data_IF_999174100729
#
_entry.id   IF_999174100729
#
_cell.length_a   1.000
_cell.length_b   1.000
_cell.length_c   1.000
_cell.angle_alpha   90.00
_cell.angle_beta   90.00
_cell.angle_gamma   90.00
#
_symmetry.space_group_name_H-M   'P 1'
#
loop_
_entity.id
_entity.type
_entity.pdbx_description
1 polymer ?
#
# COMPACT_ATOMS: atom_id res chain seq x y z
N UNK A 1 -10.12 -10.21 -17.83
CA UNK A 1 -11.25 -10.07 -18.65
C UNK A 1 -11.34 -8.18 -19.37
N UNK A 2 -11.18 -7.84 -20.21
CA UNK A 2 -11.26 -6.88 -21.02
C UNK A 2 -12.69 -6.16 -20.88
N UNK A 3 -12.33 -4.66 -20.66
CA UNK A 3 -13.90 -4.12 -20.50
C UNK A 3 -13.94 -3.79 -21.99
N UNK A 4 -15.26 -2.78 -22.18
CA UNK A 4 -15.80 -2.85 -23.21
C UNK A 4 -16.92 -3.37 -23.56
N UNK A 5 -17.26 -4.28 -23.20
CA UNK A 5 -18.73 -4.90 -23.28
C UNK A 5 -19.70 -4.84 -21.71
N UNK A 6 -20.79 -4.54 -22.24
CA UNK A 6 -21.67 -4.67 -21.25
C UNK A 6 -22.37 -5.65 -20.52
N UNK A 7 -22.21 -6.64 -21.44
CA UNK A 7 -22.84 -7.98 -21.16
C UNK A 7 -21.90 -9.41 -21.60
N UNK A 8 -21.78 -10.12 -21.19
CA UNK A 8 -20.73 -10.93 -21.46
C UNK A 8 -22.15 -11.91 -21.95
N UNK A 9 -21.91 -13.59 -22.28
CA UNK A 9 -22.72 -14.32 -22.92
C UNK A 9 -23.12 -15.04 -21.89
N UNK A 10 -23.56 -15.63 -21.84
CA UNK A 10 -25.10 -16.12 -20.44
C UNK A 10 -23.89 -17.63 -20.42
N UNK A 11 -23.53 -17.87 -21.38
CA UNK A 11 -22.66 -19.44 -21.35
C UNK A 11 -21.02 -18.93 -20.99
N UNK A 12 -20.80 -17.95 -20.91
CA UNK A 12 -19.42 -17.71 -19.88
C UNK A 12 -19.05 -17.75 -18.47
N UNK A 13 -18.45 -18.46 -18.17
CA UNK A 13 -18.44 -18.80 -16.39
C UNK A 13 -17.79 -17.71 -15.85
N UNK A 14 -17.47 -16.44 -16.59
CA UNK A 14 -17.26 -15.02 -15.80
C UNK A 14 -18.50 -14.43 -15.73
N UNK A 15 -19.32 -14.82 -16.95
CA UNK A 15 -20.57 -13.71 -16.71
C UNK A 15 -21.52 -13.36 -15.68
N UNK A 16 -21.92 -14.07 -14.68
CA UNK A 16 -21.92 -13.51 -13.40
C UNK A 16 -20.90 -12.65 -12.67
N UNK A 17 -19.93 -12.57 -12.42
CA UNK A 17 -18.73 -11.87 -12.11
C UNK A 17 -19.02 -10.77 -12.91
N UNK A 18 -19.12 -10.87 -13.80
CA UNK A 18 -19.14 -9.59 -14.67
C UNK A 18 -20.20 -8.56 -14.36
N UNK A 19 -21.60 -8.80 -14.27
CA UNK A 19 -22.19 -8.32 -13.42
C UNK A 19 -22.74 -7.40 -12.66
N UNK A 20 -21.37 -8.15 -11.61
CA UNK A 20 -21.29 -7.55 -10.32
C UNK A 20 -20.94 -6.26 -11.06
N UNK A 21 -20.19 -5.74 -11.92
CA UNK A 21 -19.09 -4.86 -11.82
C UNK A 21 -19.81 -3.32 -12.42
N UNK A 22 -19.39 -2.15 -11.30
CA UNK A 22 -19.88 -0.99 -12.27
C UNK A 22 -19.83 -1.12 -13.73
N UNK A 23 -21.03 -0.59 -14.10
CA UNK A 23 -21.35 -0.28 -16.08
C UNK A 23 -20.04 0.34 -16.75
N UNK A 24 -19.88 1.72 -15.78
CA UNK A 24 -18.59 2.56 -16.13
C UNK A 24 -17.43 1.80 -16.32
N UNK A 25 -16.75 1.02 -15.48
CA UNK A 25 -15.69 0.09 -15.66
C UNK A 25 -15.71 -0.94 -16.74
N UNK A 26 -17.41 -1.81 -16.53
CA UNK A 26 -17.41 -2.64 -18.09
C UNK A 26 -17.60 -2.25 -19.05
N UNK A 27 -17.78 -0.91 -18.96
CA UNK A 27 -18.19 -0.36 -20.76
C UNK A 27 -16.74 0.34 -21.15
N UNK A 28 -15.80 0.47 -20.20
CA UNK A 28 -14.13 1.24 -20.50
C UNK A 28 -13.74 -0.08 -21.42
N UNK A 29 -13.30 0.35 -22.47
CA UNK A 29 -12.53 -0.66 -23.58
C UNK A 29 -10.94 -0.58 -22.98
N UNK A 30 -10.09 0.23 -22.22
CA UNK A 30 -8.70 0.33 -22.35
C UNK A 30 -8.60 -0.38 -20.83
N UNK A 31 -9.24 -0.73 -19.84
CA UNK A 31 -9.54 -1.25 -18.70
C UNK A 31 -8.91 -2.63 -18.77
N UNK A 32 -8.47 -3.42 -17.73
CA UNK A 32 -8.14 -4.99 -18.02
C UNK A 32 -8.77 -5.29 -16.53
N UNK A 33 -9.22 -5.92 -16.14
CA UNK A 33 -9.73 -6.77 -14.77
C UNK A 33 -9.48 -7.93 -14.59
N UNK A 34 -8.59 -7.93 -13.63
CA UNK A 34 -8.28 -9.35 -13.15
C UNK A 34 -9.13 -9.85 -11.31
N UNK A 35 -9.63 -10.82 -11.53
CA UNK A 35 -10.19 -11.23 -9.97
C UNK A 35 -10.28 -12.38 -9.82
N UNK A 36 -10.16 -12.72 -8.52
CA UNK A 36 -10.58 -14.52 -8.24
C UNK A 36 -11.87 -14.47 -7.44
N UNK A 37 -12.82 -13.56 -7.29
CA UNK A 37 -13.76 -13.62 -6.90
C UNK A 37 -15.22 -13.03 -7.41
N UNK A 38 -16.29 -13.35 -7.34
CA UNK A 38 -17.51 -12.67 -7.44
C UNK A 38 -17.54 -11.11 -6.74
N UNK A 39 -17.21 -11.08 -5.05
CA UNK A 39 -17.05 -10.36 -5.03
C UNK A 39 -15.97 -9.45 -4.27
N UNK A 40 -15.33 -9.46 -5.34
CA UNK A 40 -14.19 -8.49 -5.40
C UNK A 40 -12.61 -9.05 -4.59
N UNK A 41 -11.52 -8.39 -4.56
CA UNK A 41 -11.44 -7.18 -4.66
C UNK A 41 -11.02 -7.52 -6.54
N UNK A 42 -11.42 -6.61 -7.32
CA UNK A 42 -11.47 -6.92 -8.62
C UNK A 42 -10.15 -5.67 -8.96
N UNK A 43 -8.96 -6.12 -9.24
CA UNK A 43 -7.60 -5.71 -9.63
C UNK A 43 -7.77 -4.94 -11.06
N UNK A 44 -7.61 -3.45 -11.11
CA UNK A 44 -7.96 -2.49 -12.20
C UNK A 44 -6.37 -2.50 -12.87
N UNK A 45 -5.68 -3.49 -13.81
CA UNK A 45 -4.59 -3.46 -14.93
C UNK A 45 -4.72 -2.49 -16.41
N UNK A 46 -4.17 -1.44 -15.83
CA UNK A 46 -3.90 -0.38 -16.76
C UNK A 46 -3.08 -0.57 -17.83
N UNK A 47 -2.86 0.35 -18.77
CA UNK A 47 -1.59 0.47 -19.45
C UNK A 47 -0.78 1.25 -18.81
N UNK A 48 0.96 0.85 -18.67
CA UNK A 48 1.52 1.75 -18.12
C UNK A 48 1.43 3.24 -18.77
N UNK A 49 1.26 4.18 -18.09
CA UNK A 49 1.37 6.05 -18.73
C UNK A 49 1.11 6.40 -20.87
N UNK A 50 0.92 5.27 -21.11
CA UNK A 50 0.59 5.37 -22.38
C UNK A 50 -0.96 5.61 -22.68
N UNK A 51 -1.27 6.81 -23.27
CA UNK A 51 -2.39 7.03 -23.71
C UNK A 51 -2.38 6.42 -25.52
N UNK A 52 -3.46 5.95 -25.20
CA UNK A 52 -3.54 4.98 -27.15
C UNK A 52 -4.08 5.93 -28.28
N UNK A 53 -2.73 6.15 -28.79
CA UNK A 53 -3.25 7.71 -29.60
C UNK A 53 -4.72 7.58 -30.76
N UNK A 54 -5.23 8.61 -31.02
CA UNK A 54 -5.87 8.62 -31.29
C UNK A 54 -6.12 7.91 -32.83
N UNK A 55 -5.12 7.24 -33.54
CA UNK A 55 -5.25 6.63 -34.37
C UNK A 55 -5.18 5.01 -34.38
N UNK A 56 -5.01 4.70 -32.83
CA UNK A 56 -4.49 3.53 -32.67
C UNK A 56 -5.42 2.37 -32.89
N UNK A 57 -5.76 1.61 -33.79
CA UNK A 57 -6.88 0.34 -33.86
C UNK A 57 -7.10 -0.06 -32.73
N UNK A 58 -7.99 0.25 -32.01
CA UNK A 58 -8.84 -0.41 -30.60
C UNK A 58 -8.78 -2.01 -30.71
N UNK A 59 -8.58 -3.24 -29.58
CA UNK A 59 -7.74 -3.21 -29.23
C UNK A 59 -6.31 -2.93 -29.62
N UNK A 60 -5.99 -1.94 -28.54
CA UNK A 60 -4.48 -1.91 -28.88
C UNK A 60 -3.56 -2.91 -28.28
N UNK A 61 -2.70 -3.68 -29.03
CA UNK A 61 -2.00 -4.86 -28.73
C UNK A 61 -1.58 -5.11 -27.18
N UNK A 62 -1.47 -6.46 -26.53
CA UNK A 62 -1.16 -6.66 -24.98
C UNK A 62 0.19 -6.55 -24.93
N UNK A 63 0.59 -5.34 -23.83
CA UNK A 63 1.95 -5.25 -23.74
C UNK A 63 2.62 -6.34 -22.44
N UNK A 64 3.79 -6.97 -22.61
CA UNK A 64 3.91 -8.10 -22.08
C UNK A 64 3.51 -7.93 -20.14
N UNK A 65 3.55 -6.81 -19.74
CA UNK A 65 3.11 -6.70 -18.39
C UNK A 65 2.19 -5.60 -17.90
N UNK A 66 1.45 -5.65 -16.88
CA UNK A 66 0.38 -4.59 -17.22
C UNK A 66 0.45 -4.20 -15.51
N UNK A 67 0.21 -3.17 -15.00
CA UNK A 67 0.51 -2.20 -14.16
C UNK A 67 -0.59 -2.10 -13.17
N UNK A 68 -0.68 -2.92 -12.12
CA UNK A 68 -1.88 -2.17 -11.19
C UNK A 68 -2.03 -0.91 -11.17
N UNK A 69 -3.45 -0.43 -11.13
CA UNK A 69 -3.58 1.41 -11.17
C UNK A 69 -4.48 1.14 -10.39
N UNK A 70 -5.22 0.48 -10.06
CA UNK A 70 -6.24 0.60 -8.74
C UNK A 70 -7.11 -0.95 -8.50
N UNK A 71 -8.20 -0.85 -7.57
CA UNK A 71 -8.97 -1.74 -7.29
C UNK A 71 -10.64 -1.25 -6.90
N UNK A 72 -11.48 -2.17 -7.29
CA UNK A 72 -12.87 -1.95 -6.98
C UNK A 72 -13.28 -3.18 -6.53
N UNK A 73 -14.24 -2.71 -5.88
CA UNK A 73 -15.08 -3.88 -5.57
C UNK A 73 -16.84 -4.33 -5.97
N UNK A 74 -17.97 -5.13 -5.61
CA UNK A 74 -18.97 -5.04 -6.43
C UNK A 74 -19.92 -3.86 -5.78
N UNK A 75 -19.06 -3.16 -4.87
CA UNK A 75 -20.35 -2.42 -4.75
C UNK A 75 -19.84 -0.73 -4.63
N UNK A 76 -19.12 -0.69 -5.55
CA UNK A 76 -18.30 0.28 -5.85
C UNK A 76 -17.36 0.84 -5.04
N UNK A 77 -16.69 0.32 -4.12
CA UNK A 77 -15.96 0.68 -3.88
C UNK A 77 -14.36 1.06 -4.65
N UNK A 78 -13.90 2.09 -4.64
CA UNK A 78 -12.80 2.03 -5.80
C UNK A 78 -11.12 2.23 -4.60
N UNK A 79 -9.96 1.87 -4.61
CA UNK A 79 -8.91 2.54 -4.95
C UNK A 79 -8.28 2.72 -5.93
N UNK A 80 -7.48 4.42 -6.42
CA UNK A 80 -7.30 4.48 -7.37
C UNK A 80 -5.42 4.49 -6.80
N UNK A 81 -4.36 4.50 -7.51
CA UNK A 81 -3.35 3.90 -7.45
C UNK A 81 -2.20 5.20 -8.05
N UNK A 82 -1.62 6.12 -7.32
CA UNK A 82 -0.47 6.96 -7.69
C UNK A 82 0.88 6.24 -7.61
N UNK A 83 1.49 5.97 -8.62
CA UNK A 83 3.18 5.81 -8.82
C UNK A 83 3.73 7.05 -8.86
N UNK A 84 4.84 6.83 -8.09
CA UNK A 84 6.02 7.71 -8.90
C UNK A 84 7.11 7.36 -10.28
N UNK A 85 6.45 8.65 -10.43
CA UNK A 85 7.03 8.69 -11.93
C UNK A 85 8.60 9.09 -11.86
N UNK A 86 9.44 9.78 -11.12
CA UNK A 86 11.29 9.74 -10.88
C UNK A 86 11.13 9.47 -9.76
N UNK A 87 12.52 8.85 -9.82
CA UNK A 87 13.62 8.44 -8.24
C UNK A 87 13.51 7.02 -7.83
N UNK A 88 14.46 7.06 -6.59
CA UNK A 88 14.53 5.70 -6.17
C UNK A 88 13.41 4.53 -6.17
N UNK A 89 12.04 5.37 -6.04
CA UNK A 89 10.83 3.99 -5.88
C UNK A 89 10.25 4.30 -7.27
N UNK A 90 10.69 4.73 -8.38
CA UNK A 90 9.96 4.70 -10.00
C UNK A 90 9.38 3.63 -9.93
N UNK A 91 8.10 4.17 -10.42
CA UNK A 91 7.25 3.20 -10.83
C UNK A 91 6.43 2.68 -10.03
N UNK A 92 7.17 2.68 -8.02
CA UNK A 92 6.09 2.28 -7.12
C UNK A 92 5.09 2.37 -6.99
N UNK A 93 3.88 2.15 -6.11
CA UNK A 93 3.05 3.15 -5.32
C UNK A 93 3.53 3.73 -4.49
N UNK A 94 3.30 5.14 -4.43
CA UNK A 94 3.38 5.87 -3.86
C UNK A 94 1.93 6.60 -2.67
N UNK A 95 1.14 6.29 -3.49
CA UNK A 95 0.24 7.10 -3.20
C UNK A 95 -1.21 6.18 -3.50
N UNK A 96 -2.26 6.64 -2.66
CA UNK A 96 -3.90 5.86 -2.75
C UNK A 96 -4.88 6.59 -2.54
N UNK A 97 -5.66 7.16 -3.70
CA UNK A 97 -6.88 8.02 -3.22
C UNK A 97 -8.19 6.74 -3.38
N UNK A 98 -9.06 7.02 -2.53
CA UNK A 98 -10.49 6.35 -1.96
C UNK A 98 -11.36 6.99 -3.45
N UNK A 99 -12.23 5.74 -3.66
CA UNK A 99 -13.80 6.33 -4.08
C UNK A 99 -14.27 7.83 -3.26
N UNK A 100 -13.95 8.18 -2.03
CA UNK A 100 -14.68 9.43 -1.44
C UNK A 100 -13.47 10.34 -1.56
N UNK A 101 -12.16 10.51 -2.49
CA UNK A 101 -11.41 11.46 -2.71
C UNK A 101 -10.36 11.62 -1.95
N UNK A 102 -10.04 10.60 -0.47
CA UNK A 102 -9.47 10.90 0.80
C UNK A 102 -8.25 10.46 -0.19
N UNK A 103 -7.11 10.71 0.17
CA UNK A 103 -5.24 10.87 -0.08
C UNK A 103 -4.54 10.05 1.04
N UNK A 104 -3.98 9.47 0.11
CA UNK A 104 -3.13 8.71 1.41
C UNK A 104 -1.63 8.14 0.58
N UNK A 105 -0.82 8.88 1.52
CA UNK A 105 0.72 8.53 0.74
C UNK A 105 1.51 7.44 1.79
N UNK A 106 1.64 6.60 0.92
CA UNK A 106 2.79 5.91 1.27
C UNK A 106 3.92 6.27 1.33
N UNK A 107 5.03 6.13 2.79
CA UNK A 107 6.41 5.90 2.75
C UNK A 107 6.53 5.02 2.40
N UNK A 108 7.90 4.73 1.60
CA UNK A 108 8.26 3.58 0.96
C UNK A 108 9.82 3.85 1.45
N UNK A 109 10.51 2.76 2.15
CA UNK A 109 11.62 2.43 3.13
C UNK A 109 12.20 1.60 2.71
N UNK A 110 13.65 1.37 2.00
CA UNK A 110 14.63 0.24 1.72
C UNK A 110 14.82 -0.65 2.97
N UNK A 111 15.32 -1.59 2.52
CA UNK A 111 15.64 -2.71 3.40
C UNK A 111 16.86 -2.36 3.98
N UNK A 112 17.78 -1.65 3.19
CA UNK A 112 19.02 -1.06 4.25
C UNK A 112 18.50 0.50 5.22
N UNK A 113 17.81 1.02 4.74
CA UNK A 113 16.84 2.17 5.69
C UNK A 113 16.78 1.47 7.12
N UNK A 114 15.66 0.68 6.89
CA UNK A 114 15.65 -0.16 8.15
C UNK A 114 16.32 -0.78 8.80
N UNK A 115 17.67 -2.18 8.05
CA UNK A 115 18.42 -2.24 8.75
C UNK A 115 19.24 -1.11 9.72
N UNK A 116 19.59 -0.03 9.34
CA UNK A 116 19.86 1.04 9.74
C UNK A 116 19.12 1.78 10.61
N UNK A 117 17.72 2.28 10.72
CA UNK A 117 16.97 2.11 12.06
C UNK A 117 16.94 1.10 12.73
N UNK A 118 17.29 0.13 12.98
CA UNK A 118 16.86 -1.22 13.90
C UNK A 118 18.40 -1.30 14.35
N UNK A 119 19.66 -0.52 13.81
CA UNK A 119 21.06 -0.90 14.31
C UNK A 119 20.94 0.41 15.44
N UNK A 120 20.39 1.33 14.97
CA UNK A 120 20.33 3.45 16.01
C UNK A 120 19.03 2.90 16.75
N UNK A 121 18.41 2.22 16.90
CA UNK A 121 17.32 2.02 17.69
C UNK A 121 17.95 0.31 19.21
N UNK A 122 18.92 -0.23 18.26
CA UNK A 122 19.83 -1.09 19.49
C UNK A 122 20.60 -0.51 20.03
N UNK A 123 21.44 0.18 19.23
CA UNK A 123 22.23 1.28 20.02
C UNK A 123 21.68 2.50 20.91
N UNK A 124 20.60 2.71 20.74
CA UNK A 124 19.57 3.89 21.60
C UNK A 124 19.31 3.22 22.92
N UNK A 125 18.28 1.43 22.59
CA UNK A 125 18.06 1.31 23.64
C UNK A 125 19.14 0.51 24.87
N UNK A 126 20.63 0.04 24.00
CA UNK A 126 21.79 -0.35 25.15
C UNK A 126 22.42 1.02 25.64
N UNK A 127 22.07 2.24 24.95
CA UNK A 127 22.53 3.75 25.97
C UNK A 127 21.59 3.86 26.85
N UNK A 128 19.91 3.81 26.90
CA UNK A 128 18.99 3.58 27.93
C UNK A 128 19.02 2.84 28.65
N UNK A 129 19.92 1.41 28.32
CA UNK A 129 19.72 0.45 29.77
C UNK A 129 20.97 0.80 30.20
N UNK A 130 22.15 1.52 29.64
CA UNK A 130 23.09 2.11 30.87
C UNK A 130 23.19 3.26 31.53
N UNK A 131 22.05 4.07 31.14
CA UNK A 131 21.51 5.05 31.98
C UNK A 131 20.39 4.97 32.73
N UNK A 132 19.76 3.61 32.76
CA UNK A 132 19.20 3.10 33.41
C UNK A 132 20.06 2.36 34.56
N UNK A 133 20.94 2.27 34.23
CA UNK A 133 21.80 1.23 35.01
C UNK A 133 22.46 2.07 36.71
N UNK A 134 21.41 3.18 37.08
CA UNK A 134 21.54 3.85 38.32
C UNK A 134 21.26 2.83 39.17
N UNK A 135 21.77 2.35 39.73
CA UNK A 135 20.84 1.32 41.25
C UNK A 135 20.85 2.42 42.02
N UNK A 136 19.32 2.80 41.83
CA UNK A 136 18.29 3.73 43.21
C UNK A 136 18.44 2.89 44.21
N UNK A 137 19.47 1.97 45.06
CA UNK A 137 19.46 1.48 46.21
C UNK A 137 18.33 2.34 47.31
N UNK A 138 16.99 2.42 47.94
CA UNK A 138 16.82 2.62 48.57
C UNK A 138 17.50 2.32 50.20
N UNK A 139 18.00 2.69 50.68
CA UNK A 139 18.62 2.80 51.95
C UNK A 139 17.67 3.01 52.93
N UNK A 140 16.80 2.48 53.22
CA UNK A 140 15.76 2.81 55.04
C UNK A 140 16.44 2.70 55.72
N UNK A 141 16.48 3.73 56.49
CA UNK A 141 16.85 3.81 57.81
C UNK A 141 15.56 4.25 58.80
N UNK A 142 15.57 3.34 60.11
CA UNK A 142 14.60 3.43 61.04
C UNK A 142 14.22 4.25 61.60
N UNK A 143 14.53 5.82 61.50
CA UNK A 143 13.36 7.13 61.60
C UNK A 143 12.46 7.52 60.73
N UNK A 144 12.48 6.43 59.47
CA UNK A 144 11.50 6.97 58.41
C UNK A 144 11.78 8.36 57.51
N UNK A 145 12.74 8.70 57.58
CA UNK A 145 13.62 9.88 56.48
C UNK A 145 13.53 9.13 55.09
N UNK A 146 12.67 9.03 53.80
CA UNK A 146 13.77 8.75 52.28
C UNK A 146 14.70 9.88 52.06
N UNK A 147 16.04 9.91 52.19
CA UNK A 147 16.52 10.30 51.10
C UNK A 147 17.10 9.77 50.30
N UNK A 148 17.07 9.83 48.84
CA UNK A 148 17.21 9.38 47.51
C UNK A 148 18.52 10.34 47.44
N UNK A 149 19.78 9.47 47.41
CA UNK A 149 21.25 9.62 46.89
C UNK A 149 21.27 8.88 45.52
N UNK A 150 21.62 10.19 44.47
CA UNK A 150 21.99 9.27 43.06
C UNK A 150 23.13 9.23 43.07
N UNK A 151 24.02 8.11 42.66
CA UNK A 151 25.90 8.29 42.59
C UNK A 151 25.82 7.58 41.09
N UNK A 152 26.73 7.65 40.60
CA UNK A 152 27.55 7.60 39.35
C UNK A 152 28.39 6.78 39.26
N UNK A 153 27.91 5.40 39.05
CA UNK A 153 29.11 4.12 38.71
C UNK A 153 29.95 4.73 38.25
N UNK A 154 30.81 4.85 38.95
CA UNK A 154 32.71 4.77 37.99
C UNK A 154 33.46 3.60 37.59
#
# INVERSE_FOLDING_TARGET
>A
MRGGVAKLNESHRLAPLWQALPEELRMSPHIYLATNSPQGPWWILGWSERVPGVDEVLPAPLPPYRVLTGLVDRFGRTLTFRREAVGEFTGEITGVTDGAGRQFRLVLTTQAQRAEEAQQQAVAAEQNDQISRFHCRTIQNMAGITASACQRCG
#
